data_IF_929781596183
#
_entry.id   IF_929781596183
#
_cell.length_a   1.000
_cell.length_b   1.000
_cell.length_c   1.000
_cell.angle_alpha   90.00
_cell.angle_beta   90.00
_cell.angle_gamma   90.00
#
_symmetry.space_group_name_H-M   'P 1'
#
loop_
_entity.id
_entity.type
_entity.pdbx_description
1 polymer ?
#
# COMPACT_ATOMS: atom_id res chain seq x y z
N UNK A 1 -5.37 -14.54 -5.03
CA UNK A 1 -6.07 -13.50 -4.34
C UNK A 1 -5.63 -11.91 -4.12
N UNK A 2 -7.07 -11.69 -5.13
CA UNK A 2 -7.27 -10.06 -4.79
C UNK A 2 -7.27 -9.61 -4.05
N UNK A 3 -6.30 -8.51 -2.99
CA UNK A 3 -6.10 -7.49 -1.94
C UNK A 3 -6.11 -6.13 -2.58
N UNK A 4 -7.14 -5.74 -2.17
CA UNK A 4 -7.26 -3.98 -1.87
C UNK A 4 -6.56 -3.34 -0.65
N UNK A 5 -5.32 -2.87 -0.70
CA UNK A 5 -4.69 -2.31 0.31
C UNK A 5 -4.65 -1.08 1.06
N UNK A 6 -5.74 -0.48 1.65
CA UNK A 6 -5.95 1.07 2.07
C UNK A 6 -5.00 1.05 3.09
N UNK A 7 -4.05 1.70 3.51
CA UNK A 7 -3.71 2.61 4.61
C UNK A 7 -4.40 4.47 5.38
N UNK A 8 -5.15 4.35 5.60
CA UNK A 8 -5.65 5.89 5.91
C UNK A 8 -5.58 6.08 7.67
N UNK A 9 -4.70 7.29 7.28
CA UNK A 9 -4.44 7.89 8.88
C UNK A 9 -6.56 8.57 9.26
N UNK A 10 -6.31 7.86 10.58
CA UNK A 10 -7.33 9.10 11.32
C UNK A 10 -8.68 9.25 10.85
N UNK A 11 -10.10 7.95 10.91
CA UNK A 11 -11.08 7.58 11.17
C UNK A 11 -10.93 6.32 12.69
N UNK A 12 -12.21 6.66 13.33
CA UNK A 12 -13.13 5.19 14.00
C UNK A 12 -13.35 4.23 12.96
N UNK A 13 -12.74 3.48 13.02
CA UNK A 13 -13.75 1.87 12.41
C UNK A 13 -14.84 1.64 13.25
N UNK A 14 -15.93 1.92 12.68
CA UNK A 14 -17.22 1.40 12.94
C UNK A 14 -17.90 0.32 12.54
N UNK A 15 -18.53 -0.60 13.08
CA UNK A 15 -19.20 -1.43 12.82
C UNK A 15 -19.76 -1.57 11.51
N UNK A 16 -20.77 -0.67 11.22
CA UNK A 16 -21.44 0.02 10.17
C UNK A 16 -20.52 0.16 9.05
N UNK A 17 -18.89 0.33 9.25
CA UNK A 17 -18.30 0.20 7.79
C UNK A 17 -17.55 -1.14 7.93
N UNK A 18 -17.33 -1.99 8.86
CA UNK A 18 -17.09 -3.43 8.53
C UNK A 18 -18.05 -3.86 7.66
N UNK A 19 -19.23 -3.61 8.25
CA UNK A 19 -21.43 -4.29 7.53
C UNK A 19 -20.60 -4.23 5.81
N UNK A 20 -20.70 -2.68 4.92
CA UNK A 20 -19.90 -2.11 3.89
C UNK A 20 -19.60 -2.66 3.44
N UNK A 21 -18.37 -3.16 3.86
CA UNK A 21 -16.85 -3.34 3.12
C UNK A 21 -17.31 -5.29 3.49
N UNK A 22 -17.89 -6.01 3.67
CA UNK A 22 -18.21 -7.37 4.66
C UNK A 22 -19.05 -7.74 3.24
N UNK A 23 -19.97 -6.99 3.04
CA UNK A 23 -21.38 -6.80 1.83
C UNK A 23 -20.73 -6.46 0.27
N UNK A 24 -19.53 -5.39 0.28
CA UNK A 24 -19.07 -5.49 -0.91
C UNK A 24 -18.10 -6.87 -1.47
N UNK A 25 -17.62 -6.96 -0.55
CA UNK A 25 -16.64 -8.31 -1.06
C UNK A 25 -17.82 -9.80 -0.97
N UNK A 26 -18.42 -9.96 -0.66
CA UNK A 26 -19.35 -10.88 -0.44
C UNK A 26 -20.42 -10.88 -1.84
N UNK A 27 -20.54 -9.81 -2.00
CA UNK A 27 -21.75 -9.85 -3.30
C UNK A 27 -20.34 -9.87 -4.92
N UNK A 28 -19.22 -9.84 -4.21
CA UNK A 28 -18.39 -10.11 -5.62
C UNK A 28 -17.65 -11.81 -5.80
N UNK A 29 -18.02 -12.18 -4.78
CA UNK A 29 -18.33 -14.20 -4.68
C UNK A 29 -16.44 -13.96 -3.69
N UNK A 30 -15.73 -13.14 -2.79
CA UNK A 30 -14.35 -12.61 -2.39
C UNK A 30 -14.63 -12.38 -0.94
N UNK A 31 -13.63 -13.49 -0.57
CA UNK A 31 -13.17 -12.92 1.06
C UNK A 31 -12.90 -11.91 1.67
N UNK A 32 -12.86 -11.41 2.72
CA UNK A 32 -13.03 -10.13 3.17
C UNK A 32 -11.72 -10.11 4.04
N UNK A 33 -10.51 -9.69 3.42
CA UNK A 33 -9.38 -9.51 4.29
C UNK A 33 -9.25 -8.06 4.72
N UNK A 34 -8.55 -7.69 6.10
CA UNK A 34 -8.64 -6.41 6.70
C UNK A 34 -7.09 -6.43 7.20
N UNK A 35 -6.56 -5.20 5.94
CA UNK A 35 -4.76 -4.93 6.90
C UNK A 35 -5.09 -3.75 7.71
N UNK A 36 -4.89 -4.02 8.73
CA UNK A 36 -4.42 -2.73 10.29
C UNK A 36 -3.76 -2.26 10.78
N UNK A 37 -3.11 -1.40 10.93
CA UNK A 37 -2.17 -1.12 11.92
C UNK A 37 -2.81 -0.88 13.34
N UNK A 38 -2.19 -1.88 14.05
CA UNK A 38 -2.86 -1.72 16.10
C UNK A 38 -2.47 -0.84 16.19
N UNK A 39 -1.26 -0.08 16.38
CA UNK A 39 -0.80 1.25 17.18
C UNK A 39 -2.14 2.56 16.26
N UNK A 40 -2.33 2.02 15.05
CA UNK A 40 -2.96 3.14 14.95
C UNK A 40 -4.28 3.36 15.57
N UNK A 41 -5.05 2.74 16.02
CA UNK A 41 -6.16 2.27 16.93
C UNK A 41 -6.55 0.95 17.39
N UNK A 42 -6.14 0.89 18.31
CA UNK A 42 -6.30 -0.36 19.14
C UNK A 42 -7.35 -0.88 19.26
N UNK A 43 -8.42 0.30 19.13
CA UNK A 43 -10.33 -0.97 19.62
C UNK A 43 -10.20 -1.08 17.74
N UNK A 44 -9.84 -0.83 17.20
CA UNK A 44 -9.80 -2.09 15.50
C UNK A 44 -10.17 -3.30 15.94
N UNK A 45 -9.02 -3.62 16.72
CA UNK A 45 -8.99 -5.20 16.93
C UNK A 45 -10.29 -5.83 17.94
N UNK A 46 -10.50 -5.41 18.49
CA UNK A 46 -11.54 -5.55 19.55
C UNK A 46 -12.90 -5.82 18.87
N UNK A 47 -13.16 -4.71 17.71
CA UNK A 47 -14.14 -4.63 16.70
C UNK A 47 -14.49 -5.44 15.98
N UNK A 48 -13.03 -5.87 15.31
CA UNK A 48 -12.52 -7.27 14.19
C UNK A 48 -13.05 -8.79 14.70
N UNK A 49 -12.22 -8.93 15.96
CA UNK A 49 -12.29 -10.24 16.66
C UNK A 49 -13.49 -10.67 17.29
N UNK A 50 -14.55 -9.27 17.60
CA UNK A 50 -16.12 -9.34 18.13
C UNK A 50 -16.67 -10.40 16.73
N UNK A 51 -16.06 -10.04 15.06
CA UNK A 51 -16.88 -10.24 14.30
C UNK A 51 -16.49 -11.30 13.68
N UNK A 52 -15.74 -12.42 14.36
CA UNK A 52 -14.92 -13.43 14.11
C UNK A 52 -13.84 -13.55 13.60
N UNK A 53 -12.70 -11.82 12.85
CA UNK A 53 -11.77 -11.77 12.38
C UNK A 53 -10.44 -12.61 13.21
N UNK A 54 -9.66 -13.37 12.45
CA UNK A 54 -8.34 -13.77 13.08
C UNK A 54 -7.16 -13.21 12.53
N UNK A 55 -5.97 -12.92 13.25
CA UNK A 55 -4.93 -12.52 12.85
C UNK A 55 -4.00 -13.34 12.49
N UNK A 56 -3.93 -13.25 10.50
CA UNK A 56 -3.34 -14.32 9.56
C UNK A 56 -2.05 -13.96 9.22
N UNK A 57 -1.86 -12.91 9.43
CA UNK A 57 -0.28 -12.47 8.71
C UNK A 57 0.20 -10.88 9.72
N UNK A 58 1.30 -10.43 9.82
CA UNK A 58 2.09 -9.41 10.11
C UNK A 58 2.86 -8.81 9.21
N UNK A 59 2.63 -7.41 8.96
CA UNK A 59 3.38 -6.46 7.88
C UNK A 59 4.21 -5.42 8.70
N UNK A 60 5.39 -5.54 8.74
CA UNK A 60 6.41 -4.33 9.05
C UNK A 60 6.15 -3.30 8.44
N UNK A 61 6.20 -2.18 9.08
CA UNK A 61 5.91 -0.83 8.84
C UNK A 61 7.23 0.10 9.32
N UNK A 62 7.87 0.18 8.79
CA UNK A 62 9.41 0.79 9.49
C UNK A 62 8.80 2.37 8.68
N UNK A 63 8.95 3.15 9.81
CA UNK A 63 9.18 4.67 9.64
C UNK A 63 10.05 5.23 10.75
N UNK A 64 10.51 6.29 10.03
CA UNK A 64 12.09 6.91 10.58
C UNK A 64 11.91 8.59 10.28
N UNK A 65 11.97 9.41 10.96
CA UNK A 65 11.51 10.86 10.46
C UNK A 65 14.03 11.02 10.45
N UNK A 66 13.56 11.34 8.66
CA UNK A 66 14.70 11.87 7.81
C UNK A 66 15.29 13.22 8.68
N UNK A 67 16.81 13.14 8.98
CA UNK A 67 17.48 14.50 9.37
C UNK A 67 17.93 14.55 8.45
N UNK A 68 18.71 15.58 8.40
CA UNK A 68 20.09 15.96 7.53
C UNK A 68 20.89 15.43 7.64
N UNK A 69 21.44 14.93 8.70
CA UNK A 69 22.81 14.06 8.41
C UNK A 69 22.14 12.50 8.15
N UNK A 70 20.53 12.43 7.87
CA UNK A 70 20.73 10.93 7.12
C UNK A 70 20.90 10.79 5.58
N UNK A 71 21.63 12.49 5.18
CA UNK A 71 21.91 12.54 3.57
C UNK A 71 23.22 12.42 3.39
N UNK A 72 23.45 11.00 3.18
CA UNK A 72 24.48 10.85 2.52
C UNK A 72 24.33 10.67 0.96
N UNK A 73 24.42 11.30 0.02
CA UNK A 73 25.07 11.53 -1.68
C UNK A 73 25.68 10.69 -1.72
N UNK A 74 25.66 9.29 -2.45
CA UNK A 74 26.63 8.80 -2.90
C UNK A 74 26.08 8.76 -4.59
N UNK A 75 26.72 9.13 -5.26
CA UNK A 75 27.17 8.97 -6.79
C UNK A 75 27.08 7.78 -7.20
N UNK A 76 26.13 7.44 -8.27
CA UNK A 76 26.63 5.49 -8.76
C UNK A 76 26.38 6.46 -10.44
N UNK A 77 28.10 6.19 -10.45
CA UNK A 77 28.27 6.10 -12.16
C UNK A 77 27.07 5.69 -13.33
N UNK A 78 27.01 6.52 -14.22
CA UNK A 78 25.90 5.76 -15.08
C UNK A 78 24.32 5.98 -14.67
N UNK A 79 23.88 6.37 -13.68
CA UNK A 79 22.61 6.30 -13.12
C UNK A 79 22.15 7.44 -12.48
N UNK A 80 20.71 7.62 -13.07
CA UNK A 80 20.28 9.42 -12.49
C UNK A 80 19.14 8.59 -11.81
N UNK A 81 18.63 9.99 -10.67
CA UNK A 81 17.25 9.47 -9.94
C UNK A 81 16.91 10.68 -10.33
N UNK A 82 15.66 10.60 -10.85
CA UNK A 82 14.83 11.59 -10.79
C UNK A 82 13.03 11.66 -10.23
N UNK A 83 12.57 12.55 -10.05
CA UNK A 83 11.19 12.74 -9.80
C UNK A 83 10.28 12.41 -11.17
N UNK A 84 9.75 11.57 -11.11
CA UNK A 84 8.46 10.62 -12.09
C UNK A 84 7.54 12.46 -12.44
N UNK A 85 7.82 12.65 -13.80
CA UNK A 85 7.26 13.89 -14.46
C UNK A 85 5.63 13.36 -14.19
N UNK A 86 4.29 14.18 -14.72
CA UNK A 86 3.09 13.59 -14.36
C UNK A 86 2.46 13.12 -16.20
N UNK A 87 3.57 13.69 -17.12
CA UNK A 87 2.81 12.96 -17.96
C UNK A 87 3.69 11.78 -18.35
N UNK A 88 4.72 11.23 -17.54
CA UNK A 88 4.98 9.95 -17.23
C UNK A 88 4.59 8.92 -16.22
N UNK A 89 3.21 9.34 -15.73
CA UNK A 89 3.01 9.04 -14.47
C UNK A 89 1.98 7.54 -14.85
N UNK A 90 1.91 7.02 -16.09
CA UNK A 90 1.14 6.38 -16.73
C UNK A 90 2.20 4.78 -17.09
N UNK A 91 3.44 5.02 -17.11
CA UNK A 91 5.24 4.23 -17.05
C UNK A 91 5.06 3.48 -15.80
N UNK A 92 4.49 4.24 -14.68
CA UNK A 92 5.22 3.69 -13.19
C UNK A 92 4.64 1.99 -12.69
N UNK A 93 3.28 1.96 -13.55
CA UNK A 93 2.81 0.63 -13.29
C UNK A 93 3.72 -0.44 -13.98
N UNK A 94 4.50 -0.16 -15.13
CA UNK A 94 5.12 -1.14 -15.93
C UNK A 94 6.34 -0.76 -14.97
N UNK A 95 7.22 0.06 -14.54
CA UNK A 95 8.59 -0.07 -13.48
C UNK A 95 8.14 -0.75 -12.44
N UNK A 96 7.30 -0.81 -11.85
CA UNK A 96 6.34 -1.32 -10.58
C UNK A 96 6.52 -2.94 -10.37
N UNK A 97 5.79 -3.39 -11.71
CA UNK A 97 6.17 -4.81 -12.09
C UNK A 97 7.48 -5.02 -12.74
N UNK A 98 8.70 -4.41 -13.30
CA UNK A 98 9.36 -4.85 -13.78
C UNK A 98 10.48 -5.18 -12.15
N UNK A 99 10.47 -3.68 -11.28
CA UNK A 99 11.80 -4.16 -9.97
C UNK A 99 10.86 -4.89 -8.84
N UNK A 100 9.52 -4.83 -8.84
CA UNK A 100 9.14 -5.91 -8.06
C UNK A 100 8.90 -7.88 -8.21
N UNK A 101 9.22 -7.61 -9.97
CA UNK A 101 8.94 -9.09 -10.39
C UNK A 101 9.91 -10.12 -10.16
N UNK A 102 11.31 -9.17 -9.75
CA UNK A 102 12.16 -9.99 -9.44
C UNK A 102 11.93 -11.19 -8.03
N UNK A 103 10.84 -10.97 -7.38
CA UNK A 103 10.22 -11.58 -6.41
C UNK A 103 9.45 -12.52 -5.98
N UNK A 104 8.73 -12.82 -7.44
CA UNK A 104 7.14 -13.51 -7.61
C UNK A 104 6.05 -13.03 -7.01
N UNK A 105 5.82 -11.04 -7.36
CA UNK A 105 4.73 -10.79 -6.99
C UNK A 105 3.97 -10.73 -8.17
N UNK A 106 2.31 -11.25 -8.16
CA UNK A 106 1.51 -11.01 -9.21
C UNK A 106 1.76 -10.13 -9.89
N UNK A 107 1.66 -10.17 -11.60
CA UNK A 107 2.01 -9.26 -12.33
C UNK A 107 0.47 -8.13 -12.37
N UNK A 108 -0.83 -8.97 -12.04
CA UNK A 108 -2.20 -7.75 -11.90
C UNK A 108 -2.29 -7.11 -10.95
N UNK A 109 -1.37 -7.40 -9.60
CA UNK A 109 -1.11 -6.64 -8.74
C UNK A 109 -0.14 -5.71 -8.53
N UNK A 110 0.70 -6.22 -9.04
CA UNK A 110 1.82 -4.81 -9.11
C UNK A 110 1.22 -3.91 -10.36
N UNK A 111 0.61 -3.98 -11.27
CA UNK A 111 0.24 -3.32 -11.92
C UNK A 111 -0.85 -2.40 -11.77
N UNK A 112 -1.86 -3.04 -10.93
CA UNK A 112 -3.16 -2.21 -10.09
C UNK A 112 -2.29 -1.53 -8.75
N UNK A 113 -1.57 -1.95 -8.21
CA UNK A 113 -0.96 -0.81 -7.28
C UNK A 113 -0.09 0.24 -8.17
N UNK A 114 0.65 0.02 -9.21
CA UNK A 114 1.15 1.25 -9.47
C UNK A 114 0.30 2.23 -10.62
N UNK A 115 -0.63 1.65 -11.08
CA UNK A 115 -1.77 2.78 -11.43
C UNK A 115 -2.25 3.15 -9.91
N UNK A 116 -2.62 2.75 -8.81
CA UNK A 116 -2.85 3.58 -7.50
C UNK A 116 -2.09 4.31 -6.93
N UNK A 117 -0.92 4.25 -7.65
CA UNK A 117 0.43 5.00 -6.80
C UNK A 117 0.39 6.41 -8.30
N UNK A 118 0.38 6.02 -9.23
CA UNK A 118 0.08 7.26 -10.04
C UNK A 118 -1.19 8.00 -9.85
N UNK A 119 -2.37 7.73 -9.54
CA UNK A 119 -3.43 8.22 -9.91
C UNK A 119 -3.53 8.93 -7.94
N UNK A 120 -3.19 8.75 -7.26
CA UNK A 120 -3.05 9.25 -5.60
C UNK A 120 -2.40 10.82 -5.70
N UNK A 121 -3.54 11.73 -5.39
CA UNK A 121 -2.27 13.09 -4.94
C UNK A 121 -1.49 13.38 -4.43
N UNK A 122 -1.62 12.81 -3.19
CA UNK A 122 -0.28 12.83 -2.15
C UNK A 122 1.07 11.92 -2.24
N UNK A 123 0.81 11.33 -3.89
CA UNK A 123 2.47 10.24 -3.64
C UNK A 123 3.06 11.09 -4.47
N UNK A 124 3.88 11.10 -4.31
CA UNK A 124 5.36 11.32 -5.57
C UNK A 124 6.73 10.59 -5.24
N UNK A 125 6.32 9.55 -6.83
CA UNK A 125 6.84 8.62 -7.23
C UNK A 125 8.05 9.16 -7.94
N UNK A 126 9.34 8.32 -7.04
CA UNK A 126 10.84 8.93 -7.42
C UNK A 126 11.17 7.37 -8.33
N UNK A 127 12.00 7.37 -9.53
CA UNK A 127 12.53 6.69 -10.20
C UNK A 127 14.34 6.55 -10.35
N UNK A 128 14.54 5.38 -10.51
CA UNK A 128 16.18 5.58 -10.83
C UNK A 128 16.21 4.62 -12.10
N UNK A 129 16.67 5.81 -12.88
CA UNK A 129 16.84 5.54 -14.88
C UNK A 129 18.65 5.06 -14.08
#
# INVERSE_FOLDING_TARGET
MNRIMVIRHARTILEVDLAIAEDLFANNGLETLVCLCPHADPSALKVLASRGYVAENFMNCYARVLADDDLEMERVEGAEISRVPPERSSELPVWCVAGFNAGGGLIYFLNTLGRLIALHKDTIPTMRL
#
